data_IF_794670667807
#
_entry.id   IF_794670667807
#
_cell.length_a   1.000
_cell.length_b   1.000
_cell.length_c   1.000
_cell.angle_alpha   90.00
_cell.angle_beta   90.00
_cell.angle_gamma   90.00
#
_symmetry.space_group_name_H-M   'P 1'
#
loop_
_entity.id
_entity.type
_entity.pdbx_description
1 polymer ?
#
# COMPACT_ATOMS: atom_id res chain seq x y z
N UNK A 1 -7.54 17.87 14.53
CA UNK A 1 -8.11 17.62 12.45
C UNK A 1 -6.94 16.46 12.58
N UNK A 2 -6.98 15.14 11.76
CA UNK A 2 -5.99 14.60 11.27
C UNK A 2 -5.49 15.00 9.86
N UNK A 3 -4.28 14.29 9.95
CA UNK A 3 -3.68 15.22 8.80
C UNK A 3 -3.66 14.22 7.60
N UNK A 4 -4.32 13.82 6.59
CA UNK A 4 -4.06 13.37 5.28
C UNK A 4 -3.00 13.72 4.59
N UNK A 5 -1.98 12.68 4.36
CA UNK A 5 -1.05 13.54 2.94
C UNK A 5 -0.74 11.65 1.98
N UNK A 6 -0.32 12.49 0.44
CA UNK A 6 -0.67 11.72 0.05
C UNK A 6 0.98 10.86 -0.75
N UNK A 7 1.49 10.24 -0.94
CA UNK A 7 3.01 10.21 -0.84
C UNK A 7 3.62 8.98 -1.57
N UNK A 8 4.35 9.42 -2.05
CA UNK A 8 5.00 7.61 -2.95
C UNK A 8 5.52 6.33 -1.47
N UNK A 9 5.14 5.63 -2.25
CA UNK A 9 5.24 4.26 -1.36
C UNK A 9 6.96 4.03 -1.32
N UNK A 10 7.59 3.16 0.17
CA UNK A 10 8.70 3.10 0.16
C UNK A 10 8.99 1.85 0.36
N UNK A 11 10.02 0.98 0.38
CA UNK A 11 10.26 -0.14 0.85
C UNK A 11 9.66 -0.58 2.26
N UNK A 12 9.48 0.45 3.20
CA UNK A 12 9.11 0.01 4.51
C UNK A 12 7.44 0.25 4.49
N UNK A 13 6.57 0.42 3.66
CA UNK A 13 5.08 0.89 3.91
C UNK A 13 4.70 -0.60 3.25
N UNK A 14 5.84 -1.34 2.65
CA UNK A 14 5.32 -2.57 2.12
C UNK A 14 4.16 -4.09 2.58
N UNK A 15 4.27 -3.41 4.47
CA UNK A 15 3.68 -4.62 4.87
C UNK A 15 2.45 -3.91 5.55
N UNK A 16 2.30 -2.56 5.56
CA UNK A 16 1.16 -1.76 5.88
C UNK A 16 0.25 -1.88 4.53
N UNK A 17 1.05 -1.66 3.31
CA UNK A 17 0.05 -1.45 1.97
C UNK A 17 -0.84 -3.19 1.86
N UNK A 18 0.11 -4.03 2.16
CA UNK A 18 -0.42 -5.59 1.94
C UNK A 18 -1.52 -5.72 3.08
N UNK A 19 -1.47 -5.35 4.49
CA UNK A 19 -2.80 -5.16 5.04
C UNK A 19 -4.17 -4.76 4.73
N UNK A 20 -3.67 -3.30 4.45
CA UNK A 20 -4.67 -2.51 3.55
C UNK A 20 -5.19 -3.43 2.73
N UNK A 21 -4.75 -3.30 1.64
CA UNK A 21 -5.32 -4.22 0.32
C UNK A 21 -6.08 -5.49 1.07
N UNK A 22 -5.66 -6.42 1.53
CA UNK A 22 -6.01 -7.68 2.02
C UNK A 22 -7.17 -7.13 3.18
N UNK A 23 -7.00 -6.24 3.88
CA UNK A 23 -8.68 -5.90 4.63
C UNK A 23 -9.95 -5.21 3.68
N UNK A 24 -8.89 -4.44 2.44
CA UNK A 24 -10.27 -3.51 1.54
C UNK A 24 -11.10 -4.61 0.59
N UNK A 25 -9.58 -5.80 0.07
CA UNK A 25 -10.51 -6.82 -0.60
C UNK A 25 -11.34 -8.06 0.55
N UNK A 26 -11.11 -8.09 1.58
CA UNK A 26 -11.76 -9.13 2.31
C UNK A 26 -10.57 -10.49 1.82
N UNK A 27 -9.67 -10.61 0.89
CA UNK A 27 -8.77 -11.76 0.99
C UNK A 27 -7.39 -11.22 -0.11
N UNK A 28 -6.39 -12.31 0.06
CA UNK A 28 -4.78 -12.27 -0.04
C UNK A 28 -4.54 -11.76 -1.29
N UNK A 29 -5.43 -12.48 -2.47
CA UNK A 29 -5.51 -12.21 -3.61
C UNK A 29 -4.60 -10.60 -4.03
N UNK A 30 -5.52 -10.08 -4.23
CA UNK A 30 -5.64 -8.67 -4.28
C UNK A 30 -3.50 -8.33 -4.10
N UNK A 31 -3.11 -8.11 -2.66
CA UNK A 31 -2.53 -8.11 -2.25
C UNK A 31 -1.42 -9.00 -2.77
N UNK A 32 -1.31 -9.92 -2.69
CA UNK A 32 -0.16 -10.94 -4.12
C UNK A 32 -0.19 -10.22 -4.83
N UNK A 33 -0.97 -9.97 -5.58
CA UNK A 33 -1.11 -9.50 -7.31
C UNK A 33 0.05 -8.20 -6.96
N UNK A 34 -0.22 -7.26 -5.93
CA UNK A 34 0.16 -6.04 -5.89
C UNK A 34 1.96 -6.50 -5.56
N UNK A 35 2.06 -6.94 -4.46
CA UNK A 35 3.33 -7.94 -4.39
C UNK A 35 4.15 -8.38 -5.55
N UNK A 36 3.67 -8.85 -6.65
CA UNK A 36 4.40 -9.45 -7.47
C UNK A 36 4.87 -8.74 -8.85
N UNK A 37 3.78 -7.43 -8.98
CA UNK A 37 3.41 -6.59 -9.53
C UNK A 37 4.83 -5.89 -9.45
N UNK A 38 5.34 -5.20 -7.73
CA UNK A 38 6.46 -4.22 -7.34
C UNK A 38 7.32 -5.18 -7.56
N UNK A 39 7.50 -6.55 -7.32
CA UNK A 39 8.84 -7.30 -6.75
C UNK A 39 8.63 -7.88 -8.50
N UNK A 40 8.24 -7.79 -9.42
CA UNK A 40 9.02 -7.63 -10.91
C UNK A 40 9.56 -6.41 -11.71
N UNK A 41 9.32 -5.31 -10.75
CA UNK A 41 9.76 -4.04 -11.52
C UNK A 41 8.39 -3.30 -12.33
N UNK A 42 7.20 -3.75 -12.62
CA UNK A 42 5.75 -3.65 -13.06
C UNK A 42 5.51 -2.77 -12.95
N UNK A 43 5.66 -2.12 -11.59
CA UNK A 43 5.25 -1.34 -10.63
C UNK A 43 5.55 0.27 -11.33
N UNK A 44 5.21 1.47 -12.50
CA UNK A 44 5.59 2.34 -12.16
C UNK A 44 5.54 3.41 -11.30
N UNK A 45 4.26 3.26 -10.82
CA UNK A 45 4.20 3.93 -9.53
C UNK A 45 3.13 3.68 -8.60
N UNK A 46 3.72 3.96 -7.25
CA UNK A 46 3.18 3.48 -5.87
C UNK A 46 2.58 4.75 -5.12
N UNK A 47 1.69 4.56 -4.84
CA UNK A 47 1.46 5.68 -3.79
C UNK A 47 0.79 5.81 -2.75
N UNK A 48 0.91 5.80 -1.35
CA UNK A 48 0.42 5.56 -0.24
C UNK A 48 -0.32 6.89 0.54
N UNK A 49 -1.80 6.84 1.02
CA UNK A 49 -2.43 7.88 1.91
C UNK A 49 -1.62 7.55 3.50
N UNK A 50 -1.68 8.40 4.01
CA UNK A 50 -0.76 8.21 5.65
C UNK A 50 -1.92 9.31 6.11
N UNK A 51 -2.35 8.82 7.70
CA UNK A 51 -2.97 9.33 8.59
C UNK A 51 -2.32 9.57 9.71
N UNK A 52 -1.78 10.31 10.44
CA UNK A 52 -1.33 9.99 11.76
C UNK A 52 0.11 8.94 11.94
N UNK A 53 0.74 9.24 10.16
CA UNK A 53 1.53 8.08 10.38
C UNK A 53 1.21 6.81 10.26
N UNK A 54 0.42 6.66 9.86
CA UNK A 54 -0.28 5.33 9.49
C UNK A 54 -0.73 5.26 8.40
N UNK A 55 -0.29 4.02 7.16
CA UNK A 55 -0.85 3.94 5.95
C UNK A 55 -2.40 3.75 5.86
N UNK A 56 -3.16 4.20 5.27
CA UNK A 56 -4.57 4.05 5.29
C UNK A 56 -5.30 3.68 3.81
N UNK A 57 -4.42 3.51 2.96
CA UNK A 57 -4.70 3.87 1.46
C UNK A 57 -3.73 3.60 0.09
#
# INVERSE_FOLDING_TARGET
MSMMSIRAATPRDREAIRLVEEHAFGQQAEAGLVDALVSGGDAVVELVAEEDGQVVG
#
